data_IF_156665055651
#
_entry.id   IF_156665055651
#
_cell.length_a   1.000
_cell.length_b   1.000
_cell.length_c   1.000
_cell.angle_alpha   90.00
_cell.angle_beta   90.00
_cell.angle_gamma   90.00
#
_symmetry.space_group_name_H-M   'P 1'
#
loop_
_entity.id
_entity.type
_entity.pdbx_description
1 polymer ?
#
# COMPACT_ATOMS: atom_id res chain seq x y z
N UNK A 1 -11.00 -51.54 -25.02
CA UNK A 1 -11.84 -50.33 -24.46
C UNK A 1 -10.63 -49.38 -23.21
N UNK A 2 -10.31 -48.76 -24.17
CA UNK A 2 -9.68 -47.73 -23.05
C UNK A 2 -9.64 -46.62 -22.80
N UNK A 3 -10.89 -46.90 -21.45
CA UNK A 3 -10.97 -45.35 -21.49
C UNK A 3 -9.93 -44.01 -20.30
N UNK A 4 -10.07 -43.08 -21.37
CA UNK A 4 -9.64 -41.94 -20.70
C UNK A 4 -8.95 -41.40 -19.09
N UNK A 5 -7.86 -42.53 -19.55
CA UNK A 5 -6.67 -42.01 -18.32
C UNK A 5 -6.27 -40.88 -18.27
N UNK A 6 -6.29 -39.48 -19.70
CA UNK A 6 -5.84 -38.36 -19.88
C UNK A 6 -7.06 -37.73 -19.19
N UNK A 7 -8.12 -38.02 -19.55
CA UNK A 7 -9.28 -37.13 -18.62
C UNK A 7 -9.42 -37.27 -17.21
N UNK A 8 -9.02 -38.20 -16.54
CA UNK A 8 -8.87 -37.96 -15.13
C UNK A 8 -7.98 -37.11 -14.35
N UNK A 9 -6.53 -37.51 -15.02
CA UNK A 9 -6.00 -36.74 -14.80
C UNK A 9 -5.54 -35.21 -14.96
N UNK A 10 -6.40 -34.39 -16.31
CA UNK A 10 -6.60 -33.06 -16.34
C UNK A 10 -7.93 -32.57 -15.64
N UNK A 11 -8.70 -33.33 -15.09
CA UNK A 11 -10.24 -33.74 -13.97
C UNK A 11 -9.46 -33.55 -12.62
N UNK A 12 -8.51 -34.09 -12.28
CA UNK A 12 -7.66 -34.03 -10.86
C UNK A 12 -6.99 -33.01 -11.00
N UNK A 13 -6.48 -32.21 -11.96
CA UNK A 13 -5.21 -31.46 -11.94
C UNK A 13 -6.50 -29.80 -11.79
N UNK A 14 -7.36 -29.64 -12.34
CA UNK A 14 -8.60 -28.80 -11.94
C UNK A 14 -9.36 -28.93 -10.54
N UNK A 15 -9.68 -29.97 -10.59
CA UNK A 15 -9.96 -30.52 -9.15
C UNK A 15 -9.22 -29.44 -8.03
N UNK A 16 -8.16 -30.04 -8.17
CA UNK A 16 -6.82 -29.43 -7.29
C UNK A 16 -7.04 -28.18 -7.19
N UNK A 17 -6.40 -27.77 -8.34
CA UNK A 17 -6.59 -26.22 -8.39
C UNK A 17 -7.99 -25.41 -7.98
N UNK A 18 -8.78 -26.15 -8.03
CA UNK A 18 -10.05 -25.28 -7.63
C UNK A 18 -10.48 -25.41 -5.97
N UNK A 19 -9.66 -26.22 -5.47
CA UNK A 19 -9.98 -26.62 -3.99
C UNK A 19 -8.97 -25.59 -3.11
N UNK A 20 -8.06 -25.18 -3.77
CA UNK A 20 -6.90 -24.14 -2.81
C UNK A 20 -7.23 -22.84 -3.01
N UNK A 21 -8.37 -22.65 -4.01
CA UNK A 21 -8.89 -20.74 -4.23
C UNK A 21 -9.90 -20.89 -3.04
N UNK A 22 -10.68 -21.25 -2.84
CA UNK A 22 -11.53 -21.13 -1.85
C UNK A 22 -11.20 -21.27 -0.34
N UNK A 23 -10.28 -21.74 -0.30
CA UNK A 23 -9.80 -21.63 1.29
C UNK A 23 -9.50 -20.46 1.65
N UNK A 24 -8.32 -19.94 0.78
CA UNK A 24 -7.68 -18.44 0.95
C UNK A 24 -8.87 -17.51 1.21
N UNK A 25 -9.79 -17.37 0.12
CA UNK A 25 -11.02 -16.35 0.01
C UNK A 25 -11.97 -16.24 0.94
N UNK A 26 -11.75 -17.65 1.97
CA UNK A 26 -12.56 -17.62 3.23
C UNK A 26 -11.70 -16.77 4.33
N UNK A 27 -10.78 -17.26 3.89
CA UNK A 27 -9.68 -16.54 5.83
C UNK A 27 -9.79 -15.24 5.39
N UNK A 28 -9.39 -14.19 4.04
CA UNK A 28 -9.28 -13.47 3.47
C UNK A 28 -10.74 -12.23 4.07
N UNK A 29 -11.76 -13.20 3.79
CA UNK A 29 -13.19 -12.23 4.28
C UNK A 29 -13.30 -13.09 5.67
N UNK A 30 -12.77 -13.66 6.69
CA UNK A 30 -12.76 -13.59 8.13
C UNK A 30 -11.37 -12.44 8.62
N UNK A 31 -10.69 -12.42 7.91
CA UNK A 31 -9.90 -10.96 7.99
C UNK A 31 -10.60 -9.76 7.93
N UNK A 32 -11.01 -9.14 7.04
CA UNK A 32 -11.76 -8.02 6.33
C UNK A 32 -13.13 -7.75 7.60
N UNK A 33 -13.67 -8.64 8.05
CA UNK A 33 -14.78 -8.97 9.11
C UNK A 33 -14.18 -8.42 10.49
N UNK A 34 -12.96 -9.10 10.70
CA UNK A 34 -12.08 -8.71 11.78
C UNK A 34 -11.79 -7.37 12.23
N UNK A 35 -11.23 -6.44 10.83
CA UNK A 35 -10.64 -5.21 10.71
C UNK A 35 -11.76 -4.41 10.90
N UNK A 36 -13.36 -4.73 10.11
CA UNK A 36 -14.28 -4.19 10.27
C UNK A 36 -15.32 -4.05 11.91
N UNK A 37 -14.66 -4.75 12.58
CA UNK A 37 -14.85 -5.01 14.26
C UNK A 37 -13.53 -4.28 15.04
N UNK A 38 -12.83 -3.83 14.40
CA UNK A 38 -11.66 -3.28 15.13
C UNK A 38 -11.15 -4.41 15.71
N UNK A 39 -10.65 -5.65 15.63
CA UNK A 39 -10.08 -6.43 16.13
C UNK A 39 -8.80 -6.76 14.62
N UNK A 40 -8.12 -5.52 15.06
CA UNK A 40 -6.83 -5.58 13.80
C UNK A 40 -5.92 -6.99 14.34
N UNK A 41 -5.45 -7.06 15.81
CA UNK A 41 -4.81 -8.07 16.02
C UNK A 41 -5.16 -9.53 15.41
N UNK A 42 -6.26 -9.96 15.36
CA UNK A 42 -7.14 -10.81 14.93
C UNK A 42 -7.11 -10.87 13.00
N UNK A 43 -7.51 -10.11 12.47
CA UNK A 43 -7.07 -9.86 11.07
C UNK A 43 -5.40 -10.18 10.72
N UNK A 44 -4.59 -9.15 11.57
CA UNK A 44 -3.09 -9.22 11.05
C UNK A 44 -3.30 -10.75 10.86
N UNK A 45 -3.14 -11.81 12.01
CA UNK A 45 -3.08 -13.21 12.52
C UNK A 45 -3.93 -13.73 11.05
N UNK A 46 -4.94 -13.82 10.64
CA UNK A 46 -5.32 -14.09 9.30
C UNK A 46 -4.26 -13.89 8.09
N UNK A 47 -4.70 -12.55 8.03
CA UNK A 47 -3.81 -12.35 6.70
C UNK A 47 -2.18 -13.04 7.21
N UNK A 48 -1.74 -13.11 8.11
CA UNK A 48 -0.74 -13.85 7.93
C UNK A 48 -0.31 -15.54 7.41
N UNK A 49 -1.44 -16.23 8.24
CA UNK A 49 -2.07 -17.07 8.00
C UNK A 49 -2.72 -17.78 5.83
N UNK A 50 -2.73 -16.78 5.87
CA UNK A 50 -2.82 -16.63 4.25
C UNK A 50 -1.67 -16.55 3.41
N UNK A 51 -0.98 -15.72 3.92
CA UNK A 51 0.43 -14.95 3.39
C UNK A 51 1.27 -16.41 3.87
N UNK A 52 1.35 -17.64 4.87
CA UNK A 52 1.88 -18.70 4.83
C UNK A 52 1.88 -19.64 3.61
N UNK A 53 0.30 -19.88 3.46
CA UNK A 53 -0.28 -20.72 1.96
C UNK A 53 0.44 -19.72 0.66
N UNK A 54 0.00 -18.75 0.74
CA UNK A 54 0.25 -17.58 -0.45
C UNK A 54 1.25 -16.74 -0.37
N UNK A 55 2.53 -16.61 -0.33
CA UNK A 55 3.48 -15.31 -0.52
C UNK A 55 2.78 -14.47 -0.96
N UNK A 56 2.76 -14.44 -2.30
CA UNK A 56 2.65 -13.22 -3.06
C UNK A 56 0.99 -12.81 -3.10
N UNK A 57 -0.08 -13.13 -2.19
CA UNK A 57 -1.56 -13.13 -2.02
C UNK A 57 -1.11 -10.87 -1.97
N UNK A 58 -2.26 -10.62 -2.99
CA UNK A 58 -2.07 -8.89 -3.52
C UNK A 58 -2.53 -8.51 -2.32
N UNK A 59 -3.91 -8.54 -1.50
CA UNK A 59 -4.87 -8.27 -0.71
C UNK A 59 -4.22 -8.69 0.59
N UNK A 60 -3.79 -9.31 1.19
CA UNK A 60 -2.72 -10.05 2.16
C UNK A 60 -1.51 -8.93 2.21
N UNK A 61 -0.58 -8.81 1.53
CA UNK A 61 0.34 -8.10 1.02
C UNK A 61 0.49 -6.59 1.66
N UNK A 62 -0.70 -6.46 0.85
CA UNK A 62 -1.29 -5.10 0.87
C UNK A 62 -2.22 -4.15 2.01
N UNK A 63 -2.72 -5.45 2.65
CA UNK A 63 -3.31 -4.90 3.85
C UNK A 63 -2.49 -4.97 5.49
N UNK A 64 -2.01 -6.07 5.21
CA UNK A 64 -0.97 -6.08 6.55
C UNK A 64 -0.17 -4.73 6.30
N UNK A 65 0.57 -4.44 5.43
CA UNK A 65 1.75 -3.54 5.00
C UNK A 65 1.01 -2.01 5.59
N UNK A 66 -0.42 -1.73 5.26
CA UNK A 66 -0.84 -0.53 5.21
C UNK A 66 -1.25 -0.86 6.99
N UNK A 67 -2.24 -2.01 7.13
CA UNK A 67 -1.67 -1.44 9.04
C UNK A 67 -0.51 -1.36 9.53
N UNK A 68 0.65 -2.17 9.38
CA UNK A 68 1.90 -1.91 10.00
C UNK A 68 2.30 -0.35 9.89
N UNK A 69 1.53 0.14 8.53
CA UNK A 69 2.24 1.62 8.16
C UNK A 69 1.77 2.50 9.33
N UNK A 70 0.42 2.08 8.67
CA UNK A 70 -0.97 3.39 10.08
C UNK A 70 -0.17 3.24 11.40
N UNK A 71 0.05 2.11 12.09
CA UNK A 71 0.57 2.13 13.27
C UNK A 71 1.55 2.52 13.75
N UNK A 72 3.04 3.08 12.61
CA UNK A 72 3.99 3.38 13.18
C UNK A 72 4.79 3.08 13.94
N UNK A 73 4.89 1.84 14.00
CA UNK A 73 6.06 0.79 14.55
C UNK A 73 6.49 -0.54 14.07
N UNK A 74 6.31 -0.56 12.97
CA UNK A 74 6.75 -1.72 12.03
C UNK A 74 7.19 -1.28 10.93
N UNK A 75 8.05 -0.09 10.60
CA UNK A 75 7.95 0.15 9.07
C UNK A 75 8.94 -0.58 8.19
N UNK A 76 10.09 -1.02 8.98
CA UNK A 76 10.57 -1.98 7.33
C UNK A 76 9.50 -2.95 7.34
N UNK A 77 8.94 -3.99 8.11
CA UNK A 77 7.50 -4.66 7.70
C UNK A 77 6.65 -4.33 7.18
N UNK A 78 6.14 -2.95 7.32
CA UNK A 78 5.01 -2.52 6.43
C UNK A 78 6.08 -2.56 5.25
N UNK A 79 6.90 -1.77 4.97
CA UNK A 79 7.77 -1.83 3.51
C UNK A 79 7.72 -3.12 2.46
N UNK A 80 7.81 -4.08 3.47
CA UNK A 80 8.50 -5.50 2.84
C UNK A 80 7.24 -5.85 2.30
N UNK A 81 5.93 -5.70 3.37
CA UNK A 81 4.72 -6.42 2.46
C UNK A 81 4.08 -5.73 1.43
N UNK A 82 4.38 -3.91 1.53
CA UNK A 82 4.12 -3.19 0.31
C UNK A 82 5.14 -3.22 -0.61
N UNK A 83 5.80 -3.17 -0.67
CA UNK A 83 6.86 -3.92 -2.04
C UNK A 83 6.36 -5.07 -2.67
N UNK A 84 5.88 -6.00 -1.53
CA UNK A 84 5.26 -7.41 -2.35
C UNK A 84 4.00 -7.08 -3.01
N UNK A 85 3.42 -6.00 -2.64
CA UNK A 85 2.17 -6.08 -3.18
C UNK A 85 1.86 -5.30 -4.31
N UNK A 86 3.31 -4.15 -4.21
CA UNK A 86 3.64 -3.12 -5.39
C UNK A 86 4.42 -4.42 -6.29
N UNK A 87 4.92 -4.87 -5.81
CA UNK A 87 5.54 -6.51 -7.54
C UNK A 87 4.34 -6.74 -8.39
N UNK A 88 3.29 -7.29 -7.36
CA UNK A 88 1.77 -8.14 -7.69
C UNK A 88 1.34 -6.81 -8.57
N UNK A 89 1.08 -5.55 -8.17
CA UNK A 89 -0.20 -4.96 -9.10
C UNK A 89 0.85 -3.24 -9.03
N UNK A 90 1.71 -3.39 -9.96
CA UNK A 90 2.74 -2.21 -10.22
C UNK A 90 2.21 -1.15 -10.26
N UNK A 91 2.75 0.23 -9.64
CA UNK A 91 2.11 1.37 -10.83
C UNK A 91 1.37 2.05 -9.90
N UNK A 92 0.74 1.53 -8.73
CA UNK A 92 -0.90 1.58 -8.23
C UNK A 92 -0.17 3.05 -7.13
N UNK A 93 -1.12 4.13 -7.25
CA UNK A 93 -0.95 5.07 -6.67
C UNK A 93 -1.25 5.29 -4.78
N UNK A 94 -1.65 4.25 -4.73
CA UNK A 94 -2.08 3.91 -2.91
C UNK A 94 -0.89 3.33 -2.62
N UNK A 95 0.02 1.98 -3.13
CA UNK A 95 0.90 1.49 -2.91
C UNK A 95 2.03 2.69 -2.41
N UNK A 96 2.32 3.43 -4.15
CA UNK A 96 3.32 4.17 -3.96
C UNK A 96 3.35 5.14 -2.72
N UNK A 97 2.14 5.74 -2.28
CA UNK A 97 2.55 6.80 -1.47
C UNK A 97 2.57 6.00 0.23
N UNK A 98 2.48 5.30 0.43
CA UNK A 98 2.79 3.95 1.34
C UNK A 98 4.27 4.25 1.48
N UNK A 99 5.06 3.88 0.33
CA UNK A 99 6.13 3.18 0.23
C UNK A 99 6.85 5.05 0.34
N UNK A 100 6.23 5.73 -0.53
CA UNK A 100 6.40 7.41 -0.38
C UNK A 100 6.84 8.10 1.54
N UNK A 101 5.53 7.84 1.99
CA UNK A 101 5.56 7.95 3.97
C UNK A 101 7.14 7.23 4.59
N UNK A 102 6.99 6.17 4.18
CA UNK A 102 8.13 5.36 4.79
C UNK A 102 9.22 5.93 4.74
N UNK A 103 9.70 5.86 3.52
CA UNK A 103 11.07 6.61 3.00
C UNK A 103 11.43 7.78 2.85
N UNK A 104 10.31 8.57 3.09
CA UNK A 104 10.40 10.06 3.84
C UNK A 104 10.53 10.18 5.19
N UNK A 105 9.80 8.93 5.77
CA UNK A 105 10.25 9.05 7.46
C UNK A 105 11.94 8.64 8.06
N UNK A 106 11.92 7.85 7.01
CA UNK A 106 13.38 7.33 7.02
C UNK A 106 14.70 8.09 6.50
N UNK A 107 14.48 9.33 5.83
CA UNK A 107 15.24 9.87 5.35
C UNK A 107 15.71 9.60 4.11
N UNK A 108 15.35 8.00 3.83
CA UNK A 108 16.02 7.52 2.84
C UNK A 108 16.19 8.56 1.06
N UNK A 109 16.98 8.55 0.76
CA UNK A 109 16.99 9.78 -0.27
C UNK A 109 16.61 8.46 -1.44
N UNK A 110 18.01 7.52 -1.60
CA UNK A 110 17.83 7.03 -2.65
C UNK A 110 16.80 5.89 -2.90
N UNK A 111 15.94 5.28 -2.10
CA UNK A 111 14.57 5.25 -2.01
C UNK A 111 13.39 5.61 -1.90
N UNK A 112 13.56 6.81 -1.59
CA UNK A 112 12.52 7.93 -1.82
C UNK A 112 12.17 8.40 -3.64
N UNK A 113 13.85 8.45 -4.11
CA UNK A 113 13.68 8.80 -5.81
C UNK A 113 13.53 7.49 -6.45
N UNK A 114 13.76 6.28 -5.90
CA UNK A 114 13.27 5.10 -6.64
C UNK A 114 11.70 4.78 -6.65
N UNK A 115 11.21 5.47 -5.78
CA UNK A 115 9.82 5.75 -5.57
C UNK A 115 9.23 6.74 -6.80
N UNK A 116 9.46 8.02 -6.71
CA UNK A 116 9.08 9.09 -7.30
C UNK A 116 9.39 7.92 -8.93
N UNK A 117 10.00 7.34 -9.16
CA UNK A 117 10.24 7.32 -10.62
C UNK A 117 9.66 6.37 -10.97
N UNK A 118 9.03 5.46 -10.07
CA UNK A 118 7.64 4.51 -10.29
C UNK A 118 6.64 5.38 -10.25
N UNK A 119 6.28 6.41 -9.47
CA UNK A 119 4.78 7.32 -9.94
C UNK A 119 4.95 7.89 -11.26
N UNK A 120 6.74 8.48 -11.47
CA UNK A 120 6.39 9.11 -13.39
C UNK A 120 6.12 7.92 -14.10
N UNK A 121 6.32 6.76 -13.73
CA UNK A 121 5.72 5.40 -14.91
C UNK A 121 4.36 5.04 -14.71
N UNK A 122 3.57 5.70 -13.78
CA UNK A 122 2.23 5.48 -13.65
C UNK A 122 1.39 6.31 -14.29
N UNK A 123 0.17 6.29 -14.68
CA UNK A 123 -0.73 7.54 -15.38
C UNK A 123 -1.05 7.86 -14.63
N UNK A 124 -1.30 7.96 -13.53
CA UNK A 124 -2.06 9.17 -12.35
C UNK A 124 -0.90 9.96 -12.28
N UNK A 125 -0.88 11.59 -13.11
CA UNK A 125 -0.16 12.43 -13.28
C UNK A 125 -0.37 13.45 -11.94
N UNK A 126 -1.71 13.79 -11.66
CA UNK A 126 -1.69 14.34 -10.25
C UNK A 126 -0.97 13.75 -8.97
N UNK A 127 -1.22 12.12 -8.70
CA UNK A 127 -0.42 11.75 -7.92
C UNK A 127 1.13 11.83 -8.36
N UNK A 128 1.65 11.86 -9.04
CA UNK A 128 2.71 12.23 -9.39
C UNK A 128 2.95 13.61 -8.94
N UNK A 129 2.43 14.72 -9.29
CA UNK A 129 2.56 16.05 -9.29
C UNK A 129 2.43 16.16 -7.52
N UNK A 130 1.85 15.62 -6.86
CA UNK A 130 1.57 15.03 -5.32
C UNK A 130 2.26 14.75 -4.55
N UNK A 131 3.19 13.21 -4.84
CA UNK A 131 4.43 12.82 -4.37
C UNK A 131 5.61 13.51 -4.41
N UNK A 132 5.85 14.61 -5.73
CA UNK A 132 6.46 15.31 -6.01
C UNK A 132 6.56 16.52 -5.02
N UNK A 133 5.60 16.99 -4.81
CA UNK A 133 5.20 18.20 -4.04
C UNK A 133 5.84 17.93 -2.12
N UNK A 134 5.39 16.87 -2.01
CA UNK A 134 5.38 15.93 -0.83
C UNK A 134 6.63 16.31 -0.52
N UNK A 135 7.56 15.19 -1.20
CA UNK A 135 9.35 15.31 -1.02
C UNK A 135 9.70 16.42 -0.82
N UNK A 136 9.63 17.58 -2.34
CA UNK A 136 10.02 18.68 -1.81
C UNK A 136 9.93 19.57 -0.72
N UNK A 137 8.75 19.28 0.10
CA UNK A 137 8.08 20.01 1.16
C UNK A 137 9.19 19.42 2.09
N UNK A 138 8.69 18.08 2.46
CA UNK A 138 9.22 17.32 3.96
C UNK A 138 11.08 17.13 3.80
N UNK A 139 11.40 16.63 2.62
CA UNK A 139 13.01 16.30 2.54
C UNK A 139 13.88 17.57 2.13
N UNK A 140 13.74 18.38 1.37
CA UNK A 140 14.15 19.21 0.74
C UNK A 140 13.85 20.61 1.40
N UNK A 141 12.75 20.94 2.31
CA UNK A 141 12.40 21.93 2.75
C UNK A 141 11.93 22.99 1.79
N UNK A 142 12.03 22.84 1.17
CA UNK A 142 11.10 24.06 -0.44
C UNK A 142 9.94 24.41 -0.46
N UNK A 143 9.64 25.47 -0.40
CA UNK A 143 8.44 26.04 -0.55
C UNK A 143 7.45 25.99 -1.80
N UNK A 144 6.54 25.93 -1.96
CA UNK A 144 5.79 25.98 -3.72
C UNK A 144 4.26 26.61 -2.94
N UNK A 145 3.88 27.69 -2.73
CA UNK A 145 2.90 28.23 -2.06
C UNK A 145 1.82 27.74 -3.20
N UNK A 146 2.23 27.97 -4.53
CA UNK A 146 0.69 27.35 -5.58
C UNK A 146 0.69 26.16 -5.67
N UNK A 147 1.08 25.05 -6.18
CA UNK A 147 1.25 23.80 -5.39
C UNK A 147 0.49 23.58 -3.90
N UNK A 148 1.10 23.82 -3.08
CA UNK A 148 0.18 23.66 -1.41
C UNK A 148 -0.92 24.08 -1.66
N UNK A 149 -1.55 25.55 -2.28
CA UNK A 149 -2.88 25.69 -2.12
C UNK A 149 -3.88 25.10 -3.22
N UNK A 150 -3.30 24.42 -4.38
CA UNK A 150 -4.07 23.48 -5.07
C UNK A 150 -4.13 22.52 -4.42
N UNK A 151 -3.23 21.96 -3.62
CA UNK A 151 -3.76 20.64 -3.11
C UNK A 151 -4.24 20.73 -1.87
N UNK A 152 -4.43 21.95 -1.13
CA UNK A 152 -5.21 22.36 -0.10
C UNK A 152 -6.76 21.83 -0.57
N UNK A 153 -7.12 22.86 -1.20
CA UNK A 153 -8.23 22.43 -2.03
C UNK A 153 -8.94 21.42 -2.46
N UNK A 154 -7.84 20.34 -3.26
CA UNK A 154 -8.06 19.11 -4.23
C UNK A 154 -8.98 18.11 -2.70
N UNK A 155 -9.47 16.98 -3.61
CA UNK A 155 -9.51 15.92 -2.68
C UNK A 155 -8.55 14.84 -2.28
N UNK A 156 -7.31 15.00 -3.13
CA UNK A 156 -6.28 14.27 -2.54
C UNK A 156 -5.63 13.97 -1.19
N UNK A 157 -5.20 14.68 -0.28
CA UNK A 157 -5.06 14.62 0.97
C UNK A 157 -6.52 14.06 1.92
N UNK A 158 -7.26 14.01 1.27
CA UNK A 158 -8.57 13.20 1.77
C UNK A 158 -8.83 11.65 1.59
N UNK A 159 -8.41 11.44 0.20
CA UNK A 159 -8.26 10.13 -0.15
C UNK A 159 -7.78 8.91 0.22
N UNK A 160 -6.58 9.34 1.07
CA UNK A 160 -5.88 8.18 1.69
C UNK A 160 -5.30 8.63 3.18
N UNK A 161 -4.93 8.07 3.93
CA UNK A 161 -4.35 7.93 5.49
C UNK A 161 -2.59 8.84 4.90
N UNK A 162 -2.23 8.12 4.04
CA UNK A 162 -0.51 8.62 3.85
C UNK A 162 -1.17 10.16 3.01
N UNK A 163 -1.63 10.58 2.40
CA UNK A 163 -1.89 11.49 1.41
C UNK A 163 -2.15 12.66 2.63
N UNK A 164 -2.93 12.56 3.43
CA UNK A 164 -3.46 13.41 4.72
C UNK A 164 -1.88 13.50 5.79
N UNK A 165 -1.70 12.49 6.14
CA UNK A 165 -0.69 12.99 7.22
C UNK A 165 0.64 13.58 6.38
N UNK A 166 1.04 13.41 5.51
CA UNK A 166 2.26 13.96 4.84
C UNK A 166 1.91 15.07 4.31
N UNK A 167 0.71 15.46 3.87
CA UNK A 167 0.61 16.70 3.55
C UNK A 167 0.25 17.98 4.75
N UNK A 168 -0.50 17.14 6.03
CA UNK A 168 -0.43 17.69 7.52
C UNK A 168 1.18 17.78 7.96
N UNK A 169 1.68 17.27 7.91
CA UNK A 169 3.52 17.43 8.03
C UNK A 169 4.12 18.58 7.79
N UNK A 170 3.75 18.72 6.23
CA UNK A 170 4.16 19.77 5.33
C UNK A 170 3.67 21.03 5.51
N UNK A 171 2.50 21.42 6.07
CA UNK A 171 1.78 22.42 6.05
C UNK A 171 2.49 22.60 8.14
N UNK A 172 2.55 22.05 8.76
CA UNK A 172 2.77 22.18 9.93
C UNK A 172 4.20 22.41 10.14
N UNK A 173 4.99 21.74 8.88
CA UNK A 173 7.03 21.76 8.96
C UNK A 173 7.06 23.80 8.05
N UNK A 174 6.29 23.91 7.09
CA UNK A 174 7.29 24.94 6.69
C UNK A 174 5.64 26.27 6.13
N UNK A 175 4.49 25.73 6.64
CA UNK A 175 3.39 27.03 6.23
C UNK A 175 2.73 27.20 7.45
N UNK A 176 2.49 26.34 8.78
CA UNK A 176 2.04 27.21 10.42
C UNK A 176 2.76 28.75 9.69
N UNK A 177 1.72 29.55 10.36
CA UNK A 177 2.61 31.10 10.72
C UNK A 177 2.63 30.38 12.46
N UNK A 178 4.10 31.04 12.67
CA UNK A 178 4.49 30.84 14.13
C UNK A 178 3.29 32.49 14.69
N UNK A 179 2.38 31.92 15.45
CA UNK A 179 1.20 32.83 16.08
C UNK A 179 -0.18 33.18 15.09
N UNK A 180 -0.93 32.74 15.54
CA UNK A 180 -2.49 33.08 15.36
C UNK A 180 -3.16 32.93 16.65
#
# INVERSE_FOLDING_TARGET
MRLNIRYVFFSFFILFFCVFCSSDEEMIWDARDSLSKGNTAEAMRLYESVLKKNPTHLEANRTLGMILADSGLALNSAAFYLERAESSLPGDSFLLLYLLEIHLQEKDRDKTKRILEKFSKAKDKEMESYAVFLKDCLLEKKKNGSEFNRFKTSMIPSLLPPARRLFLKCELSLYANPSS
#
